data_IF_765821992036
#
_entry.id   IF_765821992036
#
_cell.length_a   1.000
_cell.length_b   1.000
_cell.length_c   1.000
_cell.angle_alpha   90.00
_cell.angle_beta   90.00
_cell.angle_gamma   90.00
#
_symmetry.space_group_name_H-M   'P 1'
#
loop_
_entity.id
_entity.type
_entity.pdbx_description
1 polymer ?
#
# COMPACT_ATOMS: atom_id res chain seq x y z
N UNK A 1 -33.18 25.88 -2.87
CA UNK A 1 -32.90 24.69 -4.29
C UNK A 1 -31.81 24.26 -3.31
N UNK A 2 -30.89 24.81 -3.15
CA UNK A 2 -29.44 23.71 -2.48
C UNK A 2 -30.09 23.00 -1.85
N UNK A 3 -30.72 23.23 -0.66
CA UNK A 3 -30.48 22.12 0.03
C UNK A 3 -31.59 21.44 -0.21
N UNK A 4 -32.38 21.30 -1.28
CA UNK A 4 -33.15 20.60 -2.19
C UNK A 4 -32.15 19.31 -2.36
N UNK A 5 -31.02 19.79 -3.24
CA UNK A 5 -30.21 18.94 -4.14
C UNK A 5 -29.33 18.35 -2.87
N UNK A 6 -29.24 18.79 -1.80
CA UNK A 6 -28.28 18.26 -0.64
C UNK A 6 -28.90 16.85 -0.54
N UNK A 7 -30.28 17.32 -0.15
CA UNK A 7 -31.46 16.18 0.42
C UNK A 7 -31.30 14.76 -0.31
N UNK A 8 -31.44 15.42 -2.03
CA UNK A 8 -31.64 14.36 -2.96
C UNK A 8 -30.28 13.61 -3.07
N UNK A 9 -29.49 14.00 -2.77
CA UNK A 9 -27.69 13.78 -3.19
C UNK A 9 -27.48 12.03 -1.41
N UNK A 10 -28.18 12.77 -0.55
CA UNK A 10 -27.97 12.01 0.68
C UNK A 10 -28.90 10.89 0.37
N UNK A 11 -29.91 10.98 -0.12
CA UNK A 11 -30.72 9.86 -0.60
C UNK A 11 -30.73 8.72 -0.97
N UNK A 12 -30.34 9.71 -2.36
CA UNK A 12 -29.65 8.89 -3.28
C UNK A 12 -27.98 8.10 -2.64
N UNK A 13 -27.20 8.31 -2.13
CA UNK A 13 -26.44 7.96 -1.60
C UNK A 13 -26.65 6.52 -0.37
N UNK A 14 -27.62 6.43 -0.09
CA UNK A 14 -28.09 5.62 1.36
C UNK A 14 -29.00 4.24 0.76
N UNK A 15 -29.18 5.13 -0.93
CA UNK A 15 -30.35 3.65 -1.19
C UNK A 15 -29.39 2.83 -2.68
N UNK A 16 -28.10 3.39 -2.97
CA UNK A 16 -26.88 2.74 -3.62
C UNK A 16 -26.05 2.60 -2.97
N UNK A 17 -25.65 1.32 -2.68
CA UNK A 17 -24.95 0.57 -1.93
C UNK A 17 -23.50 0.11 -2.28
N UNK A 18 -23.50 1.06 -3.45
CA UNK A 18 -21.56 1.45 -3.85
C UNK A 18 -21.40 2.82 -4.08
N UNK A 19 -22.36 3.77 -3.33
CA UNK A 19 -21.31 4.89 -3.43
C UNK A 19 -21.34 5.52 -1.92
N UNK A 20 -19.68 5.65 -2.30
CA UNK A 20 -18.82 6.09 -1.56
C UNK A 20 -18.98 7.62 -0.08
N UNK A 21 -20.14 7.07 0.28
CA UNK A 21 -20.55 8.68 1.18
C UNK A 21 -19.62 9.57 1.91
N UNK A 22 -18.59 8.81 1.92
CA UNK A 22 -17.50 9.95 2.18
C UNK A 22 -16.94 10.66 1.44
N UNK A 23 -16.72 10.21 0.03
CA UNK A 23 -16.53 11.03 -1.10
C UNK A 23 -17.20 12.01 -1.31
N UNK A 24 -18.73 11.79 -1.36
CA UNK A 24 -19.78 13.20 -1.34
C UNK A 24 -19.85 14.19 -0.28
N UNK A 25 -19.43 13.29 1.02
CA UNK A 25 -18.93 14.17 2.03
C UNK A 25 -17.68 15.18 2.24
N UNK A 26 -16.79 14.79 2.11
CA UNK A 26 -15.81 15.28 1.57
C UNK A 26 -15.65 16.56 0.04
N UNK A 27 -16.68 15.77 -1.03
CA UNK A 27 -16.68 17.19 -1.53
C UNK A 27 -17.38 18.35 -1.93
N UNK A 28 -18.46 18.08 -1.15
CA UNK A 28 -19.45 19.09 -0.13
C UNK A 28 -18.46 20.19 0.87
N UNK A 29 -17.70 19.72 1.32
CA UNK A 29 -17.30 20.03 2.46
C UNK A 29 -15.99 20.70 1.89
N UNK A 30 -15.03 20.41 0.92
CA UNK A 30 -14.59 20.75 0.13
C UNK A 30 -14.83 22.36 -0.83
N UNK A 31 -15.71 21.80 -1.06
CA UNK A 31 -16.77 22.71 -1.77
C UNK A 31 -16.98 24.28 -1.55
N UNK A 32 -17.37 24.01 0.09
CA UNK A 32 -18.03 25.40 1.06
C UNK A 32 -16.53 25.82 1.55
N UNK A 33 -15.70 25.09 2.03
CA UNK A 33 -14.30 25.75 1.94
C UNK A 33 -13.93 27.17 1.37
N UNK A 34 -14.00 26.51 0.18
CA UNK A 34 -13.80 27.27 -1.16
C UNK A 34 -14.45 28.36 -1.69
N UNK A 35 -16.06 28.04 -1.39
CA UNK A 35 -16.60 29.27 -1.67
C UNK A 35 -16.89 30.21 -0.37
N UNK A 36 -16.44 29.64 1.12
CA UNK A 36 -16.46 30.42 2.19
C UNK A 36 -15.05 31.50 1.88
N UNK A 37 -14.09 30.79 2.07
CA UNK A 37 -12.79 31.32 1.58
C UNK A 37 -12.95 32.66 0.22
N UNK A 38 -13.60 32.55 -0.87
CA UNK A 38 -13.49 33.36 -2.03
C UNK A 38 -14.77 34.46 -1.72
N UNK A 39 -15.47 34.21 -0.18
CA UNK A 39 -16.65 34.97 -0.48
C UNK A 39 -15.90 36.06 1.11
N UNK A 40 -15.53 35.62 2.07
CA UNK A 40 -14.99 36.24 3.24
C UNK A 40 -13.65 36.89 2.98
N UNK A 41 -12.63 36.48 2.07
CA UNK A 41 -11.33 36.93 2.03
C UNK A 41 -11.00 37.88 0.53
N UNK A 42 -11.85 38.35 0.03
CA UNK A 42 -12.61 39.06 -1.27
C UNK A 42 -11.06 38.90 -2.17
N UNK A 43 -10.73 37.77 -2.12
CA UNK A 43 -9.36 37.61 -3.13
C UNK A 43 -9.89 38.19 -4.29
N UNK A 44 -8.25 38.68 -4.77
CA UNK A 44 -8.24 38.87 -6.19
C UNK A 44 -8.36 38.21 -6.96
N UNK A 45 -9.63 38.27 -8.42
CA UNK A 45 -10.00 37.10 -8.84
C UNK A 45 -8.48 35.85 -9.59
N UNK A 46 -7.66 36.86 -9.75
CA UNK A 46 -6.18 36.09 -10.24
C UNK A 46 -5.90 35.35 -9.71
N UNK A 47 -5.98 35.53 -8.23
CA UNK A 47 -5.22 35.03 -7.21
C UNK A 47 -6.28 33.75 -7.03
N UNK A 48 -7.34 33.91 -6.69
CA UNK A 48 -8.26 32.77 -6.94
C UNK A 48 -8.27 31.38 -7.52
N UNK A 49 -8.05 31.76 -8.83
CA UNK A 49 -8.16 30.79 -9.99
C UNK A 49 -6.50 30.02 -9.56
N UNK A 50 -5.47 31.18 -9.71
CA UNK A 50 -4.02 30.38 -9.26
C UNK A 50 -4.73 29.58 -7.82
N UNK A 51 -5.28 29.67 -6.73
CA UNK A 51 -4.87 28.82 -5.75
C UNK A 51 -5.95 27.28 -6.20
N UNK A 52 -6.60 28.08 -6.76
CA UNK A 52 -7.75 26.69 -7.54
C UNK A 52 -6.92 25.62 -8.35
N UNK A 53 -6.35 26.54 -9.47
CA UNK A 53 -5.39 25.09 -9.83
C UNK A 53 -4.68 24.35 -9.50
N UNK A 54 -3.69 25.17 -8.50
CA UNK A 54 -2.85 24.55 -7.43
C UNK A 54 -3.39 23.37 -6.46
N UNK A 55 -4.63 23.71 -6.20
CA UNK A 55 -5.03 22.30 -5.45
C UNK A 55 -5.96 21.44 -6.36
N UNK A 56 -6.03 21.87 -7.15
CA UNK A 56 -6.50 20.53 -8.59
C UNK A 56 -5.18 20.03 -8.44
N UNK A 57 -3.87 20.63 -9.17
CA UNK A 57 -2.64 19.66 -9.40
C UNK A 57 -2.49 18.98 -8.24
N UNK A 58 -2.63 19.21 -6.71
CA UNK A 58 -2.42 18.77 -5.70
C UNK A 58 -3.49 17.20 -5.35
N UNK A 59 -4.64 17.69 -5.95
CA UNK A 59 -5.36 16.62 -5.75
C UNK A 59 -4.92 15.39 -6.74
N UNK A 60 -4.93 16.00 -8.33
CA UNK A 60 -4.25 14.81 -8.89
C UNK A 60 -3.36 14.03 -8.38
N UNK A 61 -2.13 15.04 -8.02
CA UNK A 61 -1.31 14.22 -7.81
C UNK A 61 -1.47 12.93 -6.59
N UNK A 62 -2.22 13.52 -5.73
CA UNK A 62 -2.85 12.50 -4.62
C UNK A 62 -3.99 11.75 -5.16
N UNK A 63 -4.47 11.91 -6.00
CA UNK A 63 -5.24 10.61 -6.94
C UNK A 63 -4.24 9.30 -7.24
N UNK A 64 -3.20 9.79 -8.15
CA UNK A 64 -2.40 9.19 -9.05
C UNK A 64 -1.57 7.90 -7.43
N UNK A 65 -1.20 8.64 -6.24
CA UNK A 65 -0.30 8.13 -5.39
C UNK A 65 -1.30 7.02 -4.75
N UNK A 66 -2.65 7.25 -4.31
CA UNK A 66 -3.63 6.52 -3.71
C UNK A 66 -3.74 5.41 -4.46
N UNK A 67 -3.87 5.98 -6.28
CA UNK A 67 -4.29 4.30 -6.80
C UNK A 67 -3.11 3.71 -6.98
N UNK A 68 -1.49 4.03 -7.12
CA UNK A 68 -0.51 3.21 -6.75
C UNK A 68 -0.26 2.60 -5.96
N UNK A 69 -0.41 3.17 -5.07
CA UNK A 69 -0.58 2.11 -3.33
C UNK A 69 -1.24 1.01 -3.63
N UNK A 70 -3.02 1.36 -3.99
CA UNK A 70 -3.96 0.90 -4.02
C UNK A 70 -3.24 -0.74 -5.02
N UNK A 71 -3.48 -0.54 -6.33
CA UNK A 71 -2.67 -1.54 -6.98
C UNK A 71 -2.10 -2.19 -6.73
N UNK A 72 -0.50 -1.78 -5.63
CA UNK A 72 0.69 -3.04 -5.11
C UNK A 72 -0.34 -3.58 -3.62
N UNK A 73 -1.37 -3.52 -3.19
CA UNK A 73 -1.85 -3.89 -2.10
C UNK A 73 -2.97 -4.94 -2.78
N UNK A 74 -3.76 -4.77 -4.11
CA UNK A 74 -4.38 -5.68 -4.31
C UNK A 74 -3.33 -6.92 -4.74
N UNK A 75 -2.52 -6.91 -5.74
CA UNK A 75 -1.39 -7.72 -5.93
C UNK A 75 -0.79 -9.11 -5.21
N UNK A 76 -0.29 -7.98 -3.80
CA UNK A 76 -0.47 -9.01 -2.81
C UNK A 76 -1.34 -9.58 -1.99
N UNK A 77 -2.30 -8.79 -1.73
CA UNK A 77 -3.73 -9.57 -1.30
C UNK A 77 -3.80 -10.85 -2.70
N UNK A 78 -4.13 -10.50 -3.35
CA UNK A 78 -4.33 -11.76 -4.50
C UNK A 78 -3.55 -12.92 -4.57
N UNK A 79 -2.25 -12.67 -4.59
CA UNK A 79 -1.20 -13.92 -4.10
C UNK A 79 -1.23 -14.37 -2.79
N UNK A 80 -1.40 -13.93 -1.85
CA UNK A 80 -1.87 -14.26 -0.31
C UNK A 80 -3.28 -15.48 -0.23
N UNK A 81 -4.33 -15.00 -1.30
CA UNK A 81 -5.52 -15.76 -1.17
C UNK A 81 -5.53 -16.92 -2.34
N UNK A 82 -4.58 -16.82 -3.38
CA UNK A 82 -4.23 -17.89 -4.06
C UNK A 82 -3.16 -19.12 -3.28
N UNK A 83 -2.57 -18.51 -2.31
CA UNK A 83 -1.53 -19.24 -1.42
C UNK A 83 -2.28 -19.77 -0.31
N UNK A 84 -3.12 -19.50 0.33
CA UNK A 84 -4.05 -19.43 1.24
C UNK A 84 -5.00 -20.66 0.57
N UNK A 85 -5.59 -20.97 -0.84
CA UNK A 85 -6.22 -21.74 -1.52
C UNK A 85 -5.30 -22.99 -1.88
N UNK A 86 -3.97 -23.01 -1.34
CA UNK A 86 -3.04 -23.77 -2.02
C UNK A 86 -2.61 -23.95 -3.94
N UNK A 87 -2.93 -22.71 -4.42
CA UNK A 87 -2.94 -22.63 -5.92
C UNK A 87 -1.56 -21.56 -5.98
N UNK A 88 -0.31 -22.42 -5.36
CA UNK A 88 1.01 -21.45 -5.37
C UNK A 88 1.17 -21.32 -6.65
N UNK A 89 1.07 -22.21 -7.67
CA UNK A 89 1.57 -22.22 -9.23
C UNK A 89 0.69 -20.94 -9.94
N UNK A 90 -0.43 -20.74 -9.01
CA UNK A 90 -1.45 -19.72 -9.60
C UNK A 90 -0.94 -18.35 -9.14
N UNK A 91 -0.34 -18.03 -7.78
CA UNK A 91 0.21 -17.18 -6.84
C UNK A 91 1.46 -16.63 -7.67
N UNK A 92 2.05 -17.36 -7.87
CA UNK A 92 3.68 -17.51 -9.04
C UNK A 92 3.44 -16.75 -9.84
N UNK A 93 2.59 -17.01 -10.86
CA UNK A 93 1.99 -16.37 -11.64
C UNK A 93 1.71 -14.88 -11.49
N UNK A 94 0.88 -14.95 -10.71
CA UNK A 94 0.65 -13.40 -10.28
C UNK A 94 2.34 -12.45 -9.46
N UNK A 95 2.98 -13.03 -8.57
CA UNK A 95 4.06 -12.48 -8.57
C UNK A 95 4.86 -12.19 -9.96
N UNK A 96 5.04 -13.20 -11.04
CA UNK A 96 5.91 -12.89 -11.77
C UNK A 96 5.28 -11.73 -12.63
N UNK A 97 3.65 -11.12 -12.67
CA UNK A 97 3.53 -10.41 -13.37
C UNK A 97 3.80 -9.02 -12.41
N UNK A 98 3.93 -9.26 -11.15
CA UNK A 98 4.20 -8.14 -10.72
C UNK A 98 5.41 -7.61 -10.84
N UNK A 99 5.98 -8.11 -10.68
CA UNK A 99 7.39 -7.86 -10.82
C UNK A 99 7.92 -7.37 -12.42
N UNK A 100 7.05 -7.90 -13.13
CA UNK A 100 7.30 -7.45 -14.81
C UNK A 100 7.05 -5.96 -14.74
N UNK A 101 5.49 -5.99 -14.54
CA UNK A 101 4.91 -4.40 -14.39
C UNK A 101 5.47 -3.60 -13.38
N UNK A 102 6.96 -4.24 -12.73
CA UNK A 102 7.30 -2.67 -11.56
C UNK A 102 6.61 -2.67 -10.59
N UNK A 103 6.06 -3.24 -10.01
CA UNK A 103 4.69 -3.01 -9.10
C UNK A 103 5.06 -3.46 -7.55
N UNK A 104 6.74 -4.87 -7.78
CA UNK A 104 6.85 -5.36 -7.29
C UNK A 104 7.67 -4.50 -5.92
N UNK A 105 6.88 -4.43 -4.20
CA UNK A 105 7.46 -4.05 -3.26
C UNK A 105 8.49 -5.28 -2.26
N UNK A 106 8.44 -4.92 -1.09
CA UNK A 106 9.07 -5.97 -0.11
C UNK A 106 8.43 -7.06 -0.19
N UNK A 107 7.18 -7.16 0.28
CA UNK A 107 5.87 -7.52 0.43
C UNK A 107 5.80 -8.80 -0.78
N UNK A 108 5.77 -8.43 -2.09
CA UNK A 108 5.96 -9.08 -3.05
C UNK A 108 7.00 -9.97 -3.04
N UNK A 109 8.75 -9.77 -2.67
CA UNK A 109 9.13 -10.66 -2.73
C UNK A 109 9.69 -11.40 -1.38
N UNK A 110 8.65 -11.27 -0.18
CA UNK A 110 8.71 -11.96 0.89
C UNK A 110 7.63 -12.87 0.55
N UNK A 111 6.52 -12.83 -0.16
CA UNK A 111 5.56 -13.92 -0.73
C UNK A 111 6.24 -14.94 -1.59
N UNK A 112 6.63 -14.62 -2.86
CA UNK A 112 7.56 -15.38 -3.44
C UNK A 112 8.66 -16.30 -2.65
N UNK A 113 9.52 -15.81 -1.80
CA UNK A 113 10.19 -16.85 -1.08
C UNK A 113 9.29 -17.42 -0.21
N UNK A 114 8.27 -17.34 0.02
CA UNK A 114 7.38 -18.09 0.97
C UNK A 114 7.19 -19.29 -0.20
N UNK A 115 6.23 -18.93 -1.25
CA UNK A 115 6.29 -19.75 -2.43
C UNK A 115 7.15 -20.83 -3.13
N UNK A 116 8.02 -20.05 -2.99
CA UNK A 116 9.53 -20.90 -3.39
C UNK A 116 9.79 -21.67 -2.10
N UNK A 117 9.81 -21.81 -0.92
CA UNK A 117 10.67 -22.30 0.37
C UNK A 117 9.05 -24.19 0.35
N UNK A 118 8.17 -23.37 -0.16
CA UNK A 118 6.79 -24.12 -0.21
C UNK A 118 6.94 -25.15 -1.56
N UNK A 119 7.20 -25.14 -2.61
CA UNK A 119 7.25 -26.01 -3.69
C UNK A 119 8.96 -25.82 -4.12
N UNK A 120 9.98 -25.69 -3.67
CA UNK A 120 11.38 -25.87 -4.29
C UNK A 120 12.00 -26.36 -3.11
N UNK A 121 12.84 -25.12 -2.45
CA UNK A 121 13.21 -25.70 -1.21
C UNK A 121 13.78 -24.13 -0.23
N UNK A 122 14.51 -24.23 1.04
CA UNK A 122 14.50 -23.29 2.07
C UNK A 122 15.68 -22.18 1.18
N UNK A 123 16.63 -23.53 0.70
CA UNK A 123 17.72 -22.52 -0.25
C UNK A 123 17.51 -21.45 -1.45
N UNK A 124 16.77 -21.99 -2.02
CA UNK A 124 16.10 -21.11 -3.00
C UNK A 124 15.00 -19.61 -2.48
N UNK A 125 14.47 -20.37 -1.62
CA UNK A 125 14.09 -19.49 -1.14
C UNK A 125 14.61 -18.07 -0.50
N UNK A 126 15.45 -18.20 0.39
CA UNK A 126 16.74 -17.34 0.66
C UNK A 126 17.67 -16.60 -0.09
N UNK A 127 17.48 -16.88 -1.46
CA UNK A 127 18.16 -16.72 -3.06
C UNK A 127 16.84 -15.10 -3.47
N UNK A 128 15.67 -15.83 -3.05
CA UNK A 128 14.17 -14.75 -3.35
C UNK A 128 14.49 -13.48 -2.58
N UNK A 129 14.81 -14.17 -1.14
CA UNK A 129 14.29 -13.27 -0.23
C UNK A 129 15.75 -11.62 -0.41
N UNK A 130 17.04 -12.88 -0.73
CA UNK A 130 17.89 -11.77 -1.29
C UNK A 130 18.01 -11.18 -2.27
N UNK A 131 17.34 -11.19 -3.08
CA UNK A 131 16.88 -10.62 -4.84
C UNK A 131 16.28 -9.07 -3.95
N UNK A 132 15.16 -9.59 -2.63
CA UNK A 132 14.54 -8.72 -2.79
C UNK A 132 15.07 -7.53 -1.40
N UNK A 133 15.88 -8.31 -0.96
CA UNK A 133 17.15 -7.10 0.04
C UNK A 133 18.01 -6.18 -0.41
N UNK A 134 18.09 -6.49 -1.88
CA UNK A 134 18.97 -5.92 -2.50
C UNK A 134 18.44 -4.61 -3.00
N UNK A 135 16.93 -4.61 -3.39
CA UNK A 135 16.05 -3.85 -4.12
C UNK A 135 15.40 -2.99 -2.58
N UNK A 136 15.34 -3.59 -1.72
CA UNK A 136 14.84 -2.81 0.03
C UNK A 136 15.80 -3.20 1.06
N UNK A 137 16.92 -3.10 1.07
CA UNK A 137 17.82 -3.23 1.88
C UNK A 137 17.58 -2.49 3.37
N UNK A 138 16.25 -2.19 3.82
CA UNK A 138 15.63 -1.82 4.56
C UNK A 138 14.52 -3.02 5.40
N UNK A 139 13.91 -3.31 4.18
CA UNK A 139 12.90 -4.35 4.71
C UNK A 139 13.29 -4.94 5.64
N UNK A 140 12.03 -4.83 6.82
CA UNK A 140 11.97 -5.73 8.04
C UNK A 140 11.74 -6.77 7.66
N UNK A 141 10.79 -7.59 7.02
CA UNK A 141 10.27 -8.70 6.99
C UNK A 141 10.57 -9.41 6.36
N UNK A 142 11.85 -8.74 5.37
CA UNK A 142 13.00 -9.64 4.22
C UNK A 142 14.45 -9.76 5.48
N UNK A 143 14.21 -9.02 5.94
CA UNK A 143 15.84 -9.00 7.20
C UNK A 143 15.34 -10.29 8.34
N UNK A 144 14.37 -10.31 8.29
CA UNK A 144 13.56 -11.19 9.76
C UNK A 144 13.44 -12.90 8.74
N UNK A 145 12.73 -13.03 7.84
CA UNK A 145 12.98 -14.49 7.07
C UNK A 145 13.99 -14.66 6.92
N UNK A 146 15.15 -13.94 5.95
CA UNK A 146 16.42 -14.15 5.97
C UNK A 146 17.98 -14.67 7.37
N UNK A 147 16.81 -14.45 8.39
CA UNK A 147 17.40 -14.59 9.92
C UNK A 147 16.48 -15.79 9.88
N UNK A 148 15.87 -16.13 9.72
CA UNK A 148 15.39 -17.53 10.42
C UNK A 148 15.79 -18.53 9.43
N UNK A 149 15.56 -18.44 7.86
CA UNK A 149 15.61 -18.92 7.37
C UNK A 149 17.68 -19.60 6.82
N UNK A 150 18.44 -18.89 7.39
CA UNK A 150 20.04 -18.96 7.22
C UNK A 150 20.35 -19.84 9.04
N UNK A 151 19.75 -19.32 9.73
CA UNK A 151 19.17 -20.29 11.34
C UNK A 151 19.38 -21.78 10.97
N UNK A 152 18.02 -22.19 10.66
CA UNK A 152 18.18 -23.13 10.07
C UNK A 152 18.56 -24.35 9.48
N UNK A 153 19.31 -23.44 8.58
CA UNK A 153 20.11 -24.00 7.80
C UNK A 153 21.95 -24.11 8.33
N UNK A 154 21.94 -23.82 9.78
CA UNK A 154 23.62 -23.59 10.70
C UNK A 154 24.06 -22.74 10.14
N UNK A 155 23.32 -21.77 9.21
CA UNK A 155 24.42 -20.59 8.94
C UNK A 155 24.70 -19.31 9.67
N UNK A 156 25.45 -19.36 11.32
CA UNK A 156 25.08 -18.68 12.77
C UNK A 156 25.59 -17.25 11.94
N UNK A 157 26.81 -17.35 11.06
CA UNK A 157 27.06 -15.95 10.67
C UNK A 157 26.23 -15.23 10.05
N UNK A 158 25.79 -15.81 9.09
CA UNK A 158 24.67 -14.74 8.13
C UNK A 158 23.62 -14.38 8.82
N UNK A 159 22.69 -15.95 9.59
CA UNK A 159 21.83 -15.31 10.44
C UNK A 159 21.74 -14.16 11.25
N UNK A 160 22.99 -13.90 12.13
CA UNK A 160 23.30 -12.82 13.09
C UNK A 160 23.20 -11.59 12.05
N UNK A 161 23.72 -11.28 10.40
CA UNK A 161 24.01 -10.21 9.86
C UNK A 161 22.48 -9.52 9.83
N UNK A 162 21.04 -10.20 9.84
CA UNK A 162 19.86 -9.58 9.47
C UNK A 162 19.08 -9.02 10.62
N UNK A 163 19.05 -9.96 12.20
CA UNK A 163 18.25 -9.19 12.99
C UNK A 163 18.99 -8.02 13.76
N UNK A 164 19.94 -7.76 13.29
CA UNK A 164 20.68 -6.04 13.30
C UNK A 164 19.97 -5.41 12.46
N UNK A 165 19.55 -5.55 11.92
CA UNK A 165 19.18 -4.40 10.57
C UNK A 165 17.22 -4.23 11.23
N UNK A 166 17.06 -5.62 11.28
CA UNK A 166 15.08 -5.73 11.83
C UNK A 166 14.82 -4.84 12.71
N UNK A 167 15.96 -4.80 13.52
CA UNK A 167 15.54 -4.45 15.14
C UNK A 167 15.80 -2.81 15.03
N UNK A 168 16.61 -2.37 14.29
CA UNK A 168 17.38 -0.76 13.93
C UNK A 168 15.46 -0.13 13.27
N UNK A 169 14.74 -0.33 12.64
CA UNK A 169 13.31 -0.18 12.03
C UNK A 169 12.06 -0.37 12.62
N UNK A 170 12.10 -1.41 14.06
CA UNK A 170 10.48 -1.47 14.21
C UNK A 170 10.92 -1.12 15.76
N UNK A 171 10.81 0.25 16.11
CA UNK A 171 11.26 0.37 17.79
C UNK A 171 10.35 0.69 18.01
N UNK A 172 8.35 0.45 17.55
CA UNK A 172 7.33 0.87 17.91
C UNK A 172 6.65 -0.56 18.13
N UNK A 173 6.52 -1.28 18.22
CA UNK A 173 5.34 -2.87 18.35
C UNK A 173 6.24 -3.81 19.50
N UNK A 174 6.35 -2.96 20.43
CA UNK A 174 6.77 -3.33 21.77
C UNK A 174 5.43 -3.73 22.83
N UNK A 175 4.69 -3.02 22.39
CA UNK A 175 3.78 -3.18 23.01
C UNK A 175 2.28 -4.70 22.87
N UNK A 176 2.95 -5.59 22.67
CA UNK A 176 2.02 -7.22 23.62
C UNK A 176 2.56 -7.97 24.29
N UNK A 177 2.59 -7.38 25.72
CA UNK A 177 2.69 -8.02 27.02
C UNK A 177 1.65 -7.97 27.80
N UNK A 178 1.09 -8.95 27.76
CA UNK A 178 0.18 -9.48 28.87
C UNK A 178 -1.50 -9.93 27.74
#
# INVERSE_FOLDING_TARGET
QLLIALLILICLSLFMSNINIMAHLGGFIGGLLITLIGYYFNVNRNLFWILLIVLLLIFVILQIRIFTIKEDNIYDKLIKDQMLGGHYGEARNVVNQTLNKNYADDETYYLSGLITATEESQSEAIAEWERGIKKYPNSGILNYELAIANRSLSDDKKALKYPKKAAKREPSNTNNKN
#
